data_IF_210316497907
#
_entry.id   IF_210316497907
#
_cell.length_a   1.000
_cell.length_b   1.000
_cell.length_c   1.000
_cell.angle_alpha   90.00
_cell.angle_beta   90.00
_cell.angle_gamma   90.00
#
_symmetry.space_group_name_H-M   'P 1'
#
loop_
_entity.id
_entity.type
_entity.pdbx_description
1 polymer ?
#
# COMPACT_ATOMS: atom_id res chain seq x y z
N UNK A 1 -7.20 -18.95 -3.20
CA UNK A 1 -7.28 -18.62 -1.39
C UNK A 1 -7.38 -16.93 -1.73
N UNK A 2 -8.32 -16.72 -1.16
CA UNK A 2 -8.44 -15.30 -1.59
C UNK A 2 -8.01 -14.22 0.05
N UNK A 3 -6.90 -14.01 0.47
CA UNK A 3 -6.88 -12.94 1.27
C UNK A 3 -7.19 -11.48 0.41
N UNK A 4 -7.85 -11.18 1.39
CA UNK A 4 -9.43 -9.83 0.87
C UNK A 4 -8.40 -8.71 1.49
N UNK A 5 -7.51 -8.00 0.45
CA UNK A 5 -7.21 -7.00 0.60
C UNK A 5 -7.70 -5.41 0.16
N UNK A 6 -7.75 -4.26 0.88
CA UNK A 6 -8.43 -3.64 0.84
C UNK A 6 -7.32 -2.51 1.00
N UNK A 7 -7.65 -1.34 0.29
CA UNK A 7 -7.52 0.11 0.67
C UNK A 7 -8.50 1.03 1.68
N UNK A 8 -8.03 1.94 2.79
CA UNK A 8 -8.75 2.18 3.58
C UNK A 8 -8.36 3.56 4.02
N UNK A 9 -9.63 4.46 4.53
CA UNK A 9 -8.98 5.92 4.46
C UNK A 9 -8.64 6.03 6.05
N UNK A 10 -7.55 6.91 6.46
CA UNK A 10 -6.35 7.00 7.87
C UNK A 10 -7.95 6.55 9.42
N UNK A 11 -7.71 6.53 10.06
CA UNK A 11 -8.26 6.18 11.40
C UNK A 11 -8.89 7.90 12.31
N UNK A 12 -7.90 8.77 11.89
CA UNK A 12 -7.94 10.31 12.50
C UNK A 12 -8.48 11.21 11.09
N UNK A 13 -9.94 11.50 11.46
CA UNK A 13 -10.16 12.19 10.55
C UNK A 13 -9.52 13.24 9.75
N UNK A 14 -9.25 13.97 8.59
CA UNK A 14 -8.86 15.21 8.32
C UNK A 14 -7.35 14.66 7.94
N UNK A 15 -6.78 13.67 8.25
CA UNK A 15 -5.89 13.50 8.43
C UNK A 15 -5.64 12.26 6.42
N UNK A 16 -4.46 12.36 6.17
CA UNK A 16 -3.99 12.07 4.44
C UNK A 16 -3.32 10.67 4.79
N UNK A 17 -3.20 10.18 4.00
CA UNK A 17 -3.12 9.28 3.27
C UNK A 17 -4.02 7.60 3.01
N UNK A 18 -3.54 6.45 3.29
CA UNK A 18 -4.41 5.53 3.77
C UNK A 18 -4.01 4.55 4.10
N UNK A 19 -4.46 3.61 5.00
CA UNK A 19 -4.27 1.95 5.72
C UNK A 19 -4.38 0.82 4.41
N UNK A 20 -3.52 0.05 4.12
CA UNK A 20 -3.87 -1.12 3.26
C UNK A 20 -3.70 -2.19 4.20
N UNK A 21 -4.90 -2.72 3.48
CA UNK A 21 -5.15 -4.23 4.71
C UNK A 21 -5.24 -5.54 4.44
N UNK A 22 -4.70 -6.66 4.61
CA UNK A 22 -4.79 -7.65 4.42
C UNK A 22 -5.44 -8.27 5.81
N UNK A 23 -6.40 -8.63 5.20
CA UNK A 23 -7.78 -10.07 6.27
C UNK A 23 -6.71 -11.29 5.85
N UNK A 24 -5.85 -11.72 7.30
CA UNK A 24 -5.44 -13.28 6.90
C UNK A 24 -6.76 -14.39 7.19
N UNK A 25 -6.49 -15.91 6.82
CA UNK A 25 -7.38 -16.79 6.45
C UNK A 25 -7.52 -17.34 8.51
N UNK A 26 -6.55 -16.72 9.24
CA UNK A 26 -6.42 -16.97 10.85
C UNK A 26 -7.35 -16.12 11.06
N UNK A 27 -7.79 -14.83 11.38
CA UNK A 27 -8.51 -13.82 11.31
C UNK A 27 -7.42 -12.79 11.85
N UNK A 28 -6.40 -12.80 11.69
CA UNK A 28 -5.18 -11.60 11.92
C UNK A 28 -5.78 -10.62 10.75
N UNK A 29 -5.21 -9.32 11.12
CA UNK A 29 -5.27 -8.12 10.35
C UNK A 29 -3.90 -7.84 10.05
N UNK A 30 -3.25 -7.52 8.78
CA UNK A 30 -1.92 -6.98 8.61
C UNK A 30 -2.55 -5.57 8.22
N UNK A 31 -1.66 -4.96 8.76
CA UNK A 31 -2.44 -3.28 7.94
C UNK A 31 -1.19 -2.62 8.10
N UNK A 32 -0.82 -1.57 7.05
CA UNK A 32 0.80 -0.92 6.58
C UNK A 32 -0.84 0.76 6.32
N UNK A 33 0.22 1.73 6.89
CA UNK A 33 -0.08 3.24 6.74
C UNK A 33 0.65 3.75 5.78
N UNK A 34 0.38 4.00 4.69
CA UNK A 34 1.48 5.06 4.26
C UNK A 34 0.39 6.45 3.93
N UNK A 35 1.26 7.34 4.46
CA UNK A 35 1.41 8.58 4.05
C UNK A 35 0.72 9.04 3.50
N UNK A 36 0.04 10.88 2.90
CA UNK A 36 -0.23 11.15 1.69
C UNK A 36 1.19 11.11 0.43
N UNK A 37 2.10 11.68 0.56
CA UNK A 37 3.38 11.60 -0.39
C UNK A 37 4.27 10.18 -0.50
N UNK A 38 4.29 8.91 0.70
CA UNK A 38 4.04 7.70 0.09
C UNK A 38 2.97 7.38 -0.72
N UNK A 39 2.11 7.57 -0.65
CA UNK A 39 0.86 6.99 -1.52
C UNK A 39 1.07 7.72 -2.81
N UNK A 40 1.19 8.90 -2.85
CA UNK A 40 1.27 9.40 -4.09
C UNK A 40 2.62 9.27 -5.04
N UNK A 41 4.08 8.67 -4.38
CA UNK A 41 4.95 8.45 -5.39
C UNK A 41 4.78 6.66 -5.73
N UNK A 42 3.83 6.17 -4.55
CA UNK A 42 3.45 4.53 -5.37
C UNK A 42 2.70 4.52 -6.12
N UNK A 43 1.47 5.88 -6.69
CA UNK A 43 0.47 5.98 -7.41
C UNK A 43 1.36 6.30 -8.90
N UNK A 44 2.07 7.06 -8.48
CA UNK A 44 3.19 7.56 -9.94
C UNK A 44 3.89 6.20 -10.35
N UNK A 45 4.73 5.73 -9.77
CA UNK A 45 5.19 4.53 -10.06
C UNK A 45 4.40 2.87 -10.91
N UNK A 46 3.04 2.94 -10.31
CA UNK A 46 2.04 2.15 -10.64
C UNK A 46 1.23 2.77 -11.87
N UNK A 47 1.22 3.65 -11.64
CA UNK A 47 0.49 4.63 -12.96
C UNK A 47 1.33 4.25 -14.05
N UNK A 48 2.66 4.58 -14.21
CA UNK A 48 3.81 4.66 -14.96
C UNK A 48 4.17 2.88 -15.69
N UNK A 49 3.42 1.41 -14.75
CA UNK A 49 3.88 0.75 -14.70
C UNK A 49 5.62 0.04 -14.85
N UNK A 50 6.51 1.19 -13.51
CA UNK A 50 7.71 1.13 -13.55
C UNK A 50 7.60 0.64 -12.47
N UNK A 51 9.46 0.05 -11.97
CA UNK A 51 9.86 -0.47 -11.26
C UNK A 51 10.65 0.11 -10.26
N UNK A 52 10.55 0.66 -8.66
CA UNK A 52 11.25 1.24 -8.26
C UNK A 52 11.04 0.75 -6.75
N UNK A 53 11.88 1.70 -5.72
CA UNK A 53 12.03 1.73 -4.66
C UNK A 53 11.60 2.88 -3.95
N UNK A 54 10.60 2.77 -2.80
CA UNK A 54 9.67 3.52 -1.66
C UNK A 54 10.31 3.22 -0.39
N UNK A 55 11.35 4.75 0.08
CA UNK A 55 11.78 4.90 1.27
C UNK A 55 10.53 5.21 2.28
N UNK A 56 10.58 4.70 3.50
CA UNK A 56 9.45 5.31 3.86
C UNK A 56 10.39 6.22 5.17
N UNK A 57 9.14 7.14 6.00
CA UNK A 57 9.47 7.94 6.73
C UNK A 57 10.88 7.67 7.97
N UNK A 58 10.27 6.62 8.15
CA UNK A 58 11.06 5.92 9.35
C UNK A 58 12.45 5.09 9.22
N UNK A 59 12.96 5.75 8.07
CA UNK A 59 14.37 5.50 7.37
C UNK A 59 14.43 3.66 7.76
N UNK A 60 14.10 2.54 7.70
CA UNK A 60 14.26 1.78 7.92
C UNK A 60 12.95 0.30 7.39
N UNK A 61 11.89 1.05 6.83
CA UNK A 61 10.88 0.38 6.21
C UNK A 61 10.70 0.88 4.59
N UNK A 62 10.59 0.21 3.45
CA UNK A 62 10.39 0.31 2.36
C UNK A 62 9.56 -0.27 1.48
N UNK A 63 8.88 0.10 0.21
CA UNK A 63 7.92 -1.09 -0.69
C UNK A 63 8.77 -0.89 -2.08
N UNK A 64 9.17 -2.16 -2.17
CA UNK A 64 9.75 -2.45 -3.88
C UNK A 64 8.50 -2.43 -4.59
N UNK A 65 8.47 -2.15 -6.02
CA UNK A 65 7.77 -2.15 -6.51
C UNK A 65 7.94 -3.20 -7.82
N UNK A 66 7.86 -4.07 -8.19
CA UNK A 66 8.43 -5.00 -9.37
C UNK A 66 7.12 -5.27 -10.43
N UNK A 67 7.39 -5.75 -11.42
CA UNK A 67 6.09 -5.45 -12.79
C UNK A 67 5.33 -6.89 -11.95
N UNK A 68 5.15 -7.92 -11.31
CA UNK A 68 4.59 -8.86 -11.04
C UNK A 68 4.02 -8.76 -9.20
N UNK A 69 5.08 -8.54 -8.29
CA UNK A 69 4.74 -8.70 -7.19
C UNK A 69 5.43 -6.82 -6.55
N UNK A 70 4.52 -6.57 -5.54
CA UNK A 70 4.69 -5.56 -4.81
C UNK A 70 5.11 -5.91 -3.34
N UNK A 71 6.28 -5.55 -2.85
CA UNK A 71 7.04 -6.27 -1.69
C UNK A 71 6.77 -4.77 -0.64
N UNK A 72 6.68 -5.41 0.62
CA UNK A 72 6.34 -4.28 1.49
C UNK A 72 7.57 -4.93 2.69
N UNK A 73 8.48 -4.17 3.49
CA UNK A 73 9.56 -4.12 4.19
C UNK A 73 8.95 -3.10 5.14
N UNK A 74 8.15 -4.12 6.28
CA UNK A 74 8.23 -2.85 7.17
C UNK A 74 9.07 -3.01 8.74
N UNK A 75 9.36 -2.57 9.86
CA UNK A 75 10.03 -2.07 10.56
C UNK A 75 9.36 -3.43 11.80
N UNK A 76 10.66 -4.56 12.18
CA UNK A 76 9.85 -5.26 12.71
C UNK A 76 8.78 -6.35 12.59
N UNK A 77 7.93 -6.49 11.18
CA UNK A 77 7.20 -7.75 10.85
C UNK A 77 7.36 -8.45 9.62
N UNK A 78 7.23 -9.24 9.24
CA UNK A 78 7.35 -10.40 8.99
C UNK A 78 7.39 -9.15 6.84
N UNK A 79 7.85 -9.38 5.91
CA UNK A 79 7.23 -8.71 4.58
C UNK A 79 5.83 -9.62 4.31
N UNK A 80 5.24 -8.38 3.62
CA UNK A 80 4.16 -8.51 2.82
C UNK A 80 3.89 -8.48 1.21
N UNK A 81 3.35 -9.19 0.54
CA UNK A 81 3.42 -9.46 -0.93
C UNK A 81 2.24 -9.30 -1.73
N UNK A 82 2.21 -8.54 -2.44
CA UNK A 82 0.46 -8.76 -3.15
C UNK A 82 1.28 -8.41 -4.80
N UNK A 83 0.31 -9.25 -5.33
CA UNK A 83 0.24 -8.92 -7.27
C UNK A 83 0.11 -7.13 -7.46
N UNK A 84 1.69 -6.86 -7.94
CA UNK A 84 1.68 -5.69 -8.45
C UNK A 84 -0.15 -4.91 -8.99
N UNK A 85 -0.47 -5.59 -10.02
CA UNK A 85 -1.46 -5.36 -10.39
C UNK A 85 -2.55 -5.09 -9.65
N UNK A 86 -2.95 -6.42 -8.76
CA UNK A 86 -4.06 -5.89 -7.89
C UNK A 86 -3.86 -4.83 -6.79
N UNK A 87 -2.85 -4.78 -6.42
CA UNK A 87 -2.78 -2.95 -5.92
C UNK A 87 -2.38 -2.05 -6.78
N UNK A 88 -2.16 -2.14 -8.08
CA UNK A 88 -2.60 -0.79 -9.24
C UNK A 88 -4.38 -0.32 -8.77
N UNK A 89 -4.72 -1.58 -9.19
CA UNK A 89 -6.50 -1.47 -9.39
C UNK A 89 -7.00 -1.00 -8.10
N UNK A 90 -6.45 -1.06 -6.73
CA UNK A 90 -6.97 -0.90 -5.71
C UNK A 90 -6.36 0.41 -5.29
N UNK A 91 -5.35 0.90 -5.56
CA UNK A 91 -4.99 2.24 -5.26
C UNK A 91 -5.29 3.35 -6.13
N UNK A 92 -5.78 3.12 -7.68
CA UNK A 92 -6.53 3.68 -8.72
C UNK A 92 -8.53 3.69 -8.43
N UNK A 93 -8.49 2.49 -7.24
CA UNK A 93 -9.72 2.75 -7.28
C UNK A 93 -10.19 3.89 -5.89
N UNK A 94 -9.38 3.53 -4.68
CA UNK A 94 -9.30 4.57 -3.76
C UNK A 94 -9.00 5.54 -4.06
N UNK A 95 -8.07 6.38 -4.97
CA UNK A 95 -7.77 7.90 -5.52
C UNK A 95 -8.89 8.67 -6.02
N UNK A 96 -9.64 7.58 -6.60
CA UNK A 96 -10.93 7.71 -7.63
C UNK A 96 -11.94 8.49 -6.86
N UNK A 97 -12.08 8.01 -5.14
CA UNK A 97 -12.94 7.81 -4.34
C UNK A 97 -12.98 8.89 -3.31
N UNK A 98 -11.60 8.97 -2.92
CA UNK A 98 -10.69 9.66 -2.50
C UNK A 98 -9.64 10.92 -3.01
N UNK A 99 -9.56 11.70 -3.31
CA UNK A 99 -9.12 12.41 -4.32
C UNK A 99 -7.98 13.59 -3.55
N UNK A 100 -8.17 13.67 -2.24
CA UNK A 100 -7.10 14.28 -1.24
C UNK A 100 -6.88 13.70 -0.34
N UNK A 101 -6.69 12.15 -0.41
CA UNK A 101 -6.23 11.15 0.56
C UNK A 101 -4.68 11.30 0.39
#
# INVERSE_FOLDING_TARGET
MNNLFQIDTPYIPNEKGCRLIWNNDDGEESVIYLRHEDLLQLNEILSHDSTDKIELEDGVSSILVNSDTTEFFMANTKSIEIETKILKEKVMEFLTKHPDA
#
